data_IF_105388793303
#
_entry.id   IF_105388793303
#
_cell.length_a   1.000
_cell.length_b   1.000
_cell.length_c   1.000
_cell.angle_alpha   90.00
_cell.angle_beta   90.00
_cell.angle_gamma   90.00
#
_symmetry.space_group_name_H-M   'P 1'
#
loop_
_entity.id
_entity.type
_entity.pdbx_description
1 polymer ?
#
# COMPACT_ATOMS: atom_id res chain seq x y z
N UNK A 1 34.07 -10.51 -19.86
CA UNK A 1 32.83 -9.77 -19.19
C UNK A 1 33.42 -8.52 -18.51
N UNK A 2 32.58 -7.48 -18.71
CA UNK A 2 32.80 -6.61 -17.52
C UNK A 2 32.22 -6.51 -16.06
N UNK A 3 33.00 -6.85 -15.20
CA UNK A 3 32.29 -6.72 -14.20
C UNK A 3 31.78 -5.34 -13.50
N UNK A 4 30.54 -5.62 -12.82
CA UNK A 4 30.11 -4.09 -12.24
C UNK A 4 31.07 -3.76 -11.46
N UNK A 5 30.73 -2.50 -11.59
CA UNK A 5 31.56 -1.12 -10.75
C UNK A 5 30.83 -1.23 -9.45
N UNK A 6 31.40 -0.90 -8.21
CA UNK A 6 31.11 -1.03 -6.91
C UNK A 6 29.91 -0.15 -7.09
N UNK A 7 28.86 1.04 -7.29
CA UNK A 7 27.69 1.68 -7.45
C UNK A 7 27.10 1.17 -8.32
N UNK A 8 27.65 -0.02 -9.18
CA UNK A 8 26.63 -0.78 -9.45
C UNK A 8 25.86 -1.54 -9.21
N UNK A 9 26.97 -2.81 -8.79
CA UNK A 9 26.84 -3.29 -7.55
C UNK A 9 25.58 -2.83 -6.75
N UNK A 10 26.08 -2.09 -5.58
CA UNK A 10 24.85 -1.65 -4.67
C UNK A 10 23.74 -1.18 -5.52
N UNK A 11 23.33 -0.46 -6.59
CA UNK A 11 22.18 -0.72 -7.68
C UNK A 11 21.35 -2.10 -7.85
N UNK A 12 22.39 -3.01 -7.80
CA UNK A 12 21.71 -4.66 -8.31
C UNK A 12 21.12 -5.01 -7.21
N UNK A 13 21.57 -4.84 -5.85
CA UNK A 13 21.27 -5.36 -4.72
C UNK A 13 20.30 -4.85 -4.19
N UNK A 14 19.68 -3.48 -4.39
CA UNK A 14 18.86 -2.55 -4.04
C UNK A 14 17.76 -3.30 -4.96
N UNK A 15 17.60 -3.42 -5.95
CA UNK A 15 16.70 -3.91 -7.27
C UNK A 15 16.71 -5.42 -6.53
N UNK A 16 17.53 -6.19 -7.03
CA UNK A 16 17.09 -7.48 -5.83
C UNK A 16 16.20 -7.27 -4.85
N UNK A 17 16.45 -6.06 -3.32
CA UNK A 17 15.83 -6.18 -2.13
C UNK A 17 14.41 -5.76 -2.82
N UNK A 18 14.04 -4.44 -3.73
CA UNK A 18 12.84 -4.08 -4.50
C UNK A 18 12.23 -5.45 -4.88
N UNK A 19 12.81 -6.11 -5.51
CA UNK A 19 12.31 -7.40 -6.33
C UNK A 19 11.83 -8.24 -5.33
N UNK A 20 12.39 -8.58 -4.39
CA UNK A 20 11.81 -9.70 -3.17
C UNK A 20 10.51 -9.19 -2.80
N UNK A 21 10.22 -7.53 -1.95
CA UNK A 21 8.85 -7.07 -1.74
C UNK A 21 7.87 -6.83 -3.06
N UNK A 22 8.42 -6.87 -4.33
CA UNK A 22 7.45 -6.40 -5.52
C UNK A 22 6.17 -7.63 -5.22
N UNK A 23 4.85 -7.00 -5.77
CA UNK A 23 3.99 -8.19 -6.21
C UNK A 23 3.97 -8.87 -7.85
N UNK A 24 5.24 -9.00 -8.51
CA UNK A 24 5.28 -9.13 -9.82
C UNK A 24 5.51 -10.61 -10.05
N UNK A 25 5.28 -11.04 -10.75
CA UNK A 25 5.27 -12.66 -11.41
C UNK A 25 6.57 -13.04 -10.82
N UNK A 26 7.01 -14.55 -10.13
CA UNK A 26 8.40 -14.85 -10.04
C UNK A 26 8.95 -14.95 -11.58
N UNK A 27 8.46 -15.68 -12.60
CA UNK A 27 8.71 -15.53 -13.53
C UNK A 27 9.72 -14.21 -13.97
N UNK A 28 9.09 -13.07 -14.25
CA UNK A 28 9.25 -12.03 -14.36
C UNK A 28 10.61 -11.50 -13.37
N UNK A 29 10.51 -11.55 -12.13
CA UNK A 29 11.63 -11.16 -11.17
C UNK A 29 12.88 -12.21 -11.47
N UNK A 30 12.73 -13.21 -12.10
CA UNK A 30 13.85 -14.37 -12.21
C UNK A 30 14.51 -14.02 -13.56
N UNK A 31 13.51 -13.54 -14.51
CA UNK A 31 14.05 -12.84 -15.58
C UNK A 31 15.26 -11.72 -15.53
N UNK A 32 14.34 -10.67 -14.63
CA UNK A 32 15.15 -9.36 -14.26
C UNK A 32 16.99 -9.75 -13.60
N UNK A 33 16.58 -10.41 -12.61
CA UNK A 33 17.09 -11.08 -11.78
C UNK A 33 18.79 -11.55 -12.76
N UNK A 34 18.71 -12.78 -13.01
CA UNK A 34 19.30 -13.36 -14.27
C UNK A 34 19.89 -12.53 -15.68
N UNK A 35 19.52 -11.28 -15.66
CA UNK A 35 19.70 -10.28 -16.90
C UNK A 35 20.38 -9.02 -15.78
N UNK A 36 20.32 -9.03 -14.65
CA UNK A 36 21.11 -7.73 -14.38
C UNK A 36 22.44 -7.43 -14.24
N UNK A 37 23.49 -8.06 -14.02
CA UNK A 37 24.29 -8.04 -14.72
C UNK A 37 25.05 -7.71 -15.97
N UNK A 38 24.23 -7.89 -16.18
CA UNK A 38 24.47 -7.62 -18.23
C UNK A 38 23.50 -6.45 -18.56
N UNK A 39 22.54 -5.67 -17.95
CA UNK A 39 22.09 -4.94 -18.04
C UNK A 39 22.78 -3.67 -18.41
N UNK A 40 22.67 -2.87 -19.56
CA UNK A 40 23.18 -1.74 -19.86
C UNK A 40 22.94 -0.62 -18.80
N UNK A 41 23.80 0.25 -17.90
CA UNK A 41 23.66 1.15 -16.98
C UNK A 41 22.21 1.69 -17.30
N UNK A 42 21.83 2.44 -17.94
CA UNK A 42 20.79 3.15 -18.15
C UNK A 42 19.24 1.97 -17.89
N UNK A 43 19.82 1.08 -17.95
CA UNK A 43 18.53 -0.23 -18.03
C UNK A 43 18.38 -0.06 -16.39
N UNK A 44 19.42 -0.24 -15.66
CA UNK A 44 19.49 -1.26 -14.54
C UNK A 44 18.84 0.46 -13.37
N UNK A 45 19.95 1.75 -13.92
CA UNK A 45 18.94 2.82 -12.97
C UNK A 45 17.41 3.12 -13.62
N UNK A 46 17.02 2.72 -14.91
CA UNK A 46 15.56 2.93 -15.15
C UNK A 46 14.32 1.47 -14.30
N UNK A 47 15.51 0.64 -14.11
CA UNK A 47 14.51 -0.68 -13.50
C UNK A 47 14.72 -0.19 -11.79
N UNK A 48 15.58 0.34 -11.64
CA UNK A 48 15.41 0.67 -9.85
C UNK A 48 14.58 2.12 -9.87
N UNK A 49 14.05 2.91 -10.44
CA UNK A 49 13.49 3.99 -10.43
C UNK A 49 12.13 3.34 -10.69
N UNK A 50 11.78 2.52 -11.52
CA UNK A 50 10.12 1.99 -11.74
C UNK A 50 10.00 0.99 -10.43
N UNK A 51 10.81 0.48 -9.90
CA UNK A 51 10.45 -0.54 -8.47
C UNK A 51 10.56 0.54 -7.51
N UNK A 52 10.95 1.51 -7.32
CA UNK A 52 10.66 2.89 -6.22
C UNK A 52 9.50 3.29 -6.89
N UNK A 53 8.90 3.33 -7.26
CA UNK A 53 8.04 4.05 -8.00
C UNK A 53 6.34 3.08 -7.27
N UNK A 54 6.59 1.82 -7.79
CA UNK A 54 5.99 1.05 -7.86
C UNK A 54 6.08 1.00 -6.06
N UNK A 55 6.63 0.60 -5.44
CA UNK A 55 6.55 0.67 -3.86
C UNK A 55 5.81 2.06 -3.26
N UNK A 56 6.30 3.28 -3.68
CA UNK A 56 6.21 4.38 -3.45
C UNK A 56 4.27 4.65 -3.54
N UNK A 57 3.96 3.99 -4.73
CA UNK A 57 2.67 3.93 -4.89
C UNK A 57 1.55 2.85 -4.59
N UNK A 58 2.66 1.98 -4.17
CA UNK A 58 1.93 0.74 -3.36
C UNK A 58 1.30 1.41 -1.45
N UNK A 59 2.32 2.06 -1.33
CA UNK A 59 2.13 2.20 0.11
C UNK A 59 1.50 3.75 -0.03
N UNK A 60 0.96 4.09 -0.54
CA UNK A 60 0.38 5.07 -1.02
C UNK A 60 -0.98 4.76 -0.63
N UNK A 61 -1.42 3.81 -2.11
CA UNK A 61 -2.45 3.43 -1.63
C UNK A 61 -3.37 2.21 -0.45
N UNK A 62 -1.81 1.47 0.14
CA UNK A 62 -2.03 1.29 1.48
C UNK A 62 -2.84 2.03 2.38
N UNK A 63 -2.31 3.27 2.57
CA UNK A 63 -2.16 4.01 3.64
C UNK A 63 -3.45 5.00 3.28
N UNK A 64 -4.30 5.03 2.06
CA UNK A 64 -5.41 5.43 1.62
C UNK A 64 -6.59 4.61 2.03
N UNK A 65 -6.38 3.19 1.92
CA UNK A 65 -7.24 2.53 2.14
C UNK A 65 -7.57 2.77 3.46
N UNK A 66 -6.48 2.11 4.46
CA UNK A 66 -6.24 2.48 5.95
C UNK A 66 -7.21 3.05 6.93
N UNK A 67 -6.88 4.31 5.65
CA UNK A 67 -7.76 5.57 6.10
C UNK A 67 -9.46 5.70 5.99
N UNK A 68 -9.37 5.04 4.82
CA UNK A 68 -11.20 4.73 4.38
C UNK A 68 -11.77 3.82 5.71
N UNK A 69 -10.90 2.63 5.79
CA UNK A 69 -11.29 1.52 6.54
C UNK A 69 -11.36 2.25 8.22
N UNK A 70 -10.71 2.98 8.45
CA UNK A 70 -11.04 4.39 9.59
C UNK A 70 -12.09 4.74 9.95
N UNK A 71 -12.27 5.83 8.44
CA UNK A 71 -13.05 6.53 8.64
C UNK A 71 -14.73 5.71 8.94
N UNK A 72 -14.69 4.83 8.01
CA UNK A 72 -15.73 3.73 7.54
C UNK A 72 -16.36 3.51 9.55
N UNK A 73 -15.63 2.81 10.40
CA UNK A 73 -15.75 2.39 11.41
C UNK A 73 -16.12 3.56 12.14
N UNK A 74 -15.77 4.60 12.28
CA UNK A 74 -16.05 5.96 12.91
C UNK A 74 -17.16 6.53 12.63
N UNK A 75 -17.78 6.07 11.59
CA UNK A 75 -18.72 6.75 10.68
C UNK A 75 -20.38 5.69 11.32
N UNK A 76 -19.62 4.39 11.52
CA UNK A 76 -20.92 3.16 12.22
C UNK A 76 -21.06 3.26 13.05
N UNK A 77 -19.91 3.58 14.21
CA UNK A 77 -19.60 3.85 15.65
C UNK A 77 -21.13 5.07 15.65
N UNK A 78 -20.77 6.04 15.04
CA UNK A 78 -21.52 7.18 15.30
C UNK A 78 -23.11 7.07 14.99
N UNK A 79 -23.06 6.55 13.71
CA UNK A 79 -24.41 5.99 13.27
C UNK A 79 -25.18 5.18 14.48
N UNK A 80 -24.71 4.08 15.24
CA UNK A 80 -25.32 3.52 16.52
C UNK A 80 -25.02 4.12 17.12
N UNK A 81 -24.98 5.64 17.75
CA UNK A 81 -25.06 6.07 18.42
C UNK A 81 -25.98 7.69 18.45
N UNK A 82 -26.36 7.60 17.10
CA UNK A 82 -27.07 8.60 16.45
C UNK A 82 -28.72 7.58 16.34
N UNK A 83 -28.70 6.70 16.45
CA UNK A 83 -29.85 5.34 16.18
C UNK A 83 -30.28 5.77 17.60
N UNK A 84 -29.54 4.88 18.79
CA UNK A 84 -29.24 5.05 20.04
C UNK A 84 -30.46 6.31 20.68
N UNK A 85 -29.74 7.64 20.31
CA UNK A 85 -30.16 8.76 20.95
C UNK A 85 -31.42 8.57 20.27
N UNK A 86 -32.10 8.94 19.32
CA UNK A 86 -33.05 9.00 18.44
C UNK A 86 -34.14 7.86 19.02
N UNK A 87 -33.78 6.88 19.18
CA UNK A 87 -34.63 5.82 19.92
C UNK A 87 -35.30 6.36 21.65
N UNK A 88 -33.82 6.95 21.86
CA UNK A 88 -34.28 7.01 23.54
C UNK A 88 -34.98 8.18 23.81
N UNK A 89 -34.99 9.37 22.35
CA UNK A 89 -35.60 10.51 22.63
C UNK A 89 -37.32 10.24 22.43
N UNK A 90 -37.67 9.19 20.99
CA UNK A 90 -38.79 8.46 20.86
C UNK A 90 -39.79 8.22 21.68
N UNK A 91 -38.75 7.18 23.04
CA UNK A 91 -39.55 6.66 24.17
C UNK A 91 -39.69 7.79 24.98
N UNK A 92 -38.76 8.75 25.17
CA UNK A 92 -39.01 9.68 26.38
C UNK A 92 -40.60 10.60 25.94
N UNK A 93 -40.46 10.64 24.89
CA UNK A 93 -41.80 11.40 24.25
C UNK A 93 -43.15 10.60 23.97
N UNK A 94 -43.09 9.10 24.30
CA UNK A 94 -44.14 8.39 24.45
C UNK A 94 -44.41 8.06 25.85
N UNK A 95 -43.61 7.92 26.71
CA UNK A 95 -43.66 8.08 28.15
C UNK A 95 -44.39 9.23 28.83
N UNK A 96 -44.25 10.01 28.20
CA UNK A 96 -44.68 11.63 28.59
C UNK A 96 -45.92 12.17 27.97
N UNK A 97 -46.76 11.43 26.84
CA UNK A 97 -47.44 11.23 26.46
C UNK A 97 -48.86 10.10 27.17
N UNK A 98 -48.02 9.20 27.43
CA UNK A 98 -48.83 7.93 28.58
C UNK A 98 -49.12 8.70 30.08
N UNK A 99 -48.71 9.45 30.47
CA UNK A 99 -48.53 10.09 31.55
C UNK A 99 -49.78 11.02 31.84
#
# INVERSE_FOLDING_TARGET
MDELNQGQQQVADRIGELLAESPLDEDIKQVLLDGIERLPEHLLFKLLDVLENEREQLEAVAFEVQLFLKEQKNNWEKTAQDQQKAADTIIDAWVEKLK
#
